data_IF_170821052558
#
_entry.id   IF_170821052558
#
_cell.length_a   1.000
_cell.length_b   1.000
_cell.length_c   1.000
_cell.angle_alpha   90.00
_cell.angle_beta   90.00
_cell.angle_gamma   90.00
#
_symmetry.space_group_name_H-M   'P 1'
#
loop_
_entity.id
_entity.type
_entity.pdbx_description
1 polymer ?
#
# COMPACT_ATOMS: atom_id res chain seq x y z
N UNK A 1 -51.10 -0.87 18.30
CA UNK A 1 -49.89 -1.95 17.94
C UNK A 1 -49.01 -0.79 16.52
N UNK A 2 -48.68 0.40 17.17
CA UNK A 2 -47.95 1.23 16.22
C UNK A 2 -46.24 1.79 16.75
N UNK A 3 -46.64 2.04 18.08
CA UNK A 3 -45.37 2.31 18.31
C UNK A 3 -44.08 1.54 18.86
N UNK A 4 -44.65 0.45 19.21
CA UNK A 4 -43.32 -0.67 19.26
C UNK A 4 -42.53 -0.89 18.14
N UNK A 5 -43.08 -0.88 16.57
CA UNK A 5 -42.57 -0.99 15.49
C UNK A 5 -40.89 -0.05 15.58
N UNK A 6 -41.32 1.09 16.04
CA UNK A 6 -40.34 2.55 15.66
C UNK A 6 -39.32 2.09 16.60
N UNK A 7 -39.33 2.23 17.88
CA UNK A 7 -38.33 1.71 18.85
C UNK A 7 -37.17 0.17 18.36
N UNK A 8 -38.12 -0.75 17.58
CA UNK A 8 -36.56 -1.91 16.67
C UNK A 8 -35.75 -1.24 15.77
N UNK A 9 -36.35 0.11 14.67
CA UNK A 9 -35.72 0.16 13.65
C UNK A 9 -33.94 1.36 14.24
N UNK A 10 -34.83 1.75 15.56
CA UNK A 10 -33.99 2.63 15.68
C UNK A 10 -32.50 2.15 16.51
N UNK A 11 -32.55 1.01 16.35
CA UNK A 11 -31.04 0.29 16.83
C UNK A 11 -30.61 -0.47 16.44
N UNK A 12 -30.89 -0.50 15.02
CA UNK A 12 -30.02 -1.19 13.68
C UNK A 12 -29.36 -0.26 13.15
N UNK A 13 -28.72 0.96 13.40
CA UNK A 13 -27.95 2.15 12.84
C UNK A 13 -27.03 2.05 13.60
N UNK A 14 -25.93 2.11 13.20
CA UNK A 14 -24.33 2.24 13.26
C UNK A 14 -23.54 0.79 13.89
N UNK A 15 -23.63 -0.29 13.39
CA UNK A 15 -22.45 -0.94 13.31
C UNK A 15 -21.50 -0.61 12.14
N UNK A 16 -21.51 0.90 12.02
CA UNK A 16 -20.81 0.64 10.74
C UNK A 16 -19.17 0.48 11.44
N UNK A 17 -18.64 -1.30 10.40
CA UNK A 17 -17.53 -1.85 10.63
C UNK A 17 -16.37 -0.23 9.58
N UNK A 18 -16.37 0.91 10.26
CA UNK A 18 -15.60 1.67 9.84
C UNK A 18 -14.00 0.15 9.17
N UNK A 19 -13.77 -0.02 8.58
CA UNK A 19 -12.29 -0.66 8.28
C UNK A 19 -11.39 -0.02 8.26
N UNK A 20 -10.77 -0.12 9.36
CA UNK A 20 -9.30 0.56 10.23
C UNK A 20 -8.31 0.51 9.12
N UNK A 21 -8.25 1.57 8.15
CA UNK A 21 -6.97 0.91 7.17
C UNK A 21 -6.28 2.50 7.89
N UNK A 22 -5.10 1.40 8.41
CA UNK A 22 -3.62 2.57 9.16
C UNK A 22 -3.07 2.22 8.04
N UNK A 23 -2.31 3.55 7.41
CA UNK A 23 -1.18 3.66 6.22
C UNK A 23 0.38 4.45 7.01
N UNK A 24 0.81 4.25 6.17
CA UNK A 24 2.06 5.13 6.33
C UNK A 24 2.52 5.72 4.83
N UNK A 25 2.54 6.74 4.84
CA UNK A 25 3.27 7.76 3.29
C UNK A 25 5.00 7.86 3.72
N UNK A 26 5.62 7.01 2.49
CA UNK A 26 6.75 7.09 3.12
C UNK A 26 7.65 7.75 1.68
N UNK A 27 8.12 8.77 2.34
CA UNK A 27 9.83 9.03 0.98
C UNK A 27 11.20 7.98 1.08
N UNK A 28 11.58 7.58 0.54
CA UNK A 28 12.17 6.31 -0.21
C UNK A 28 13.16 6.80 -1.39
N UNK A 29 14.71 6.78 -0.57
CA UNK A 29 15.62 6.99 -1.49
C UNK A 29 16.34 5.36 -2.00
N UNK A 30 16.15 5.31 -3.57
CA UNK A 30 16.58 4.36 -4.52
C UNK A 30 18.57 4.03 -3.89
N UNK A 31 18.61 2.90 -3.52
CA UNK A 31 19.89 2.17 -3.49
C UNK A 31 20.91 1.95 -4.86
N UNK A 32 20.19 1.80 -5.73
CA UNK A 32 20.19 0.52 -6.62
C UNK A 32 19.50 1.43 -7.92
N UNK A 33 19.49 1.10 -9.31
CA UNK A 33 19.11 1.25 -9.91
C UNK A 33 18.15 0.38 -10.49
N UNK A 34 16.86 0.73 -11.07
CA UNK A 34 16.06 -0.15 -11.13
C UNK A 34 14.88 0.12 -12.25
N UNK A 35 14.22 -0.96 -12.92
CA UNK A 35 13.33 -0.38 -14.23
C UNK A 35 12.41 -1.18 -14.40
N UNK A 36 11.20 -1.80 -15.18
CA UNK A 36 10.25 -2.29 -15.07
C UNK A 36 10.66 -3.56 -15.94
N UNK A 37 9.93 -4.34 -15.31
CA UNK A 37 9.78 -5.75 -16.30
C UNK A 37 8.81 -6.67 -16.67
N UNK A 38 8.37 -6.30 -17.54
CA UNK A 38 7.37 -7.60 -18.53
C UNK A 38 6.96 -8.73 -18.98
N UNK A 39 6.53 -9.45 -18.12
CA UNK A 39 6.29 -11.12 -18.09
C UNK A 39 4.88 -11.27 -19.24
N UNK A 40 4.89 -12.00 -20.02
CA UNK A 40 3.84 -12.24 -20.85
C UNK A 40 3.20 -13.57 -20.49
N UNK A 41 2.85 -13.56 -19.81
CA UNK A 41 1.77 -15.29 -18.95
C UNK A 41 0.83 -15.65 -20.17
N UNK A 42 1.30 -17.13 -20.05
CA UNK A 42 -0.32 -17.70 -20.83
C UNK A 42 -0.95 -18.40 -19.99
N UNK A 43 -2.05 -17.85 -19.79
CA UNK A 43 -3.13 -18.70 -18.33
C UNK A 43 -3.93 -18.93 -19.63
N UNK A 44 -3.66 -20.39 -18.88
CA UNK A 44 -4.79 -21.81 -19.39
C UNK A 44 -4.98 -21.74 -20.89
N UNK A 45 -4.11 -21.45 -21.94
CA UNK A 45 -4.08 -21.42 -23.45
C UNK A 45 -5.45 -19.90 -23.93
N UNK A 46 -5.65 -19.44 -22.88
CA UNK A 46 -6.64 -18.42 -23.16
C UNK A 46 -6.34 -17.00 -23.43
N UNK A 47 -5.04 -16.60 -23.59
CA UNK A 47 -4.73 -15.25 -23.73
C UNK A 47 -3.30 -15.27 -23.38
N UNK A 48 -2.23 -14.09 -23.61
CA UNK A 48 -1.07 -13.66 -23.27
C UNK A 48 -1.41 -12.28 -21.75
N UNK A 49 -1.20 -12.82 -20.66
CA UNK A 49 -1.49 -11.53 -19.62
C UNK A 49 -0.10 -10.82 -19.56
N UNK A 50 0.00 -9.77 -19.40
CA UNK A 50 0.92 -8.74 -19.12
C UNK A 50 1.09 -8.55 -17.79
N UNK A 51 1.87 -9.21 -17.19
CA UNK A 51 2.34 -8.98 -15.88
C UNK A 51 3.66 -8.07 -15.58
N UNK A 52 3.33 -6.62 -15.18
CA UNK A 52 3.97 -5.42 -15.56
C UNK A 52 5.16 -5.70 -13.75
N UNK A 53 5.82 -5.31 -13.63
CA UNK A 53 6.93 -5.71 -12.29
C UNK A 53 7.99 -4.46 -11.77
N UNK A 54 7.88 -3.96 -10.89
CA UNK A 54 9.33 -3.22 -10.48
C UNK A 54 10.06 -3.99 -8.71
N UNK A 55 11.10 -3.56 -9.08
CA UNK A 55 11.85 -4.16 -7.57
C UNK A 55 12.65 -3.74 -7.47
N UNK A 56 12.61 -2.61 -5.95
CA UNK A 56 13.26 -1.24 -5.71
C UNK A 56 13.92 -2.15 -4.65
N UNK A 57 14.75 -1.30 -3.94
CA UNK A 57 15.63 -1.43 -3.14
C UNK A 57 16.03 0.11 -2.65
N UNK A 58 15.69 0.31 -1.53
CA UNK A 58 15.82 1.84 -1.19
C UNK A 58 15.91 2.06 0.58
N UNK A 59 16.32 3.52 1.30
CA UNK A 59 16.14 3.90 2.43
C UNK A 59 15.24 4.45 2.56
N UNK A 60 14.31 4.26 3.64
CA UNK A 60 13.36 5.41 3.83
C UNK A 60 13.67 6.46 5.09
N UNK A 61 13.79 8.18 4.20
CA UNK A 61 14.38 9.16 4.09
C UNK A 61 13.73 10.00 5.53
N UNK A 62 11.91 9.80 5.08
CA UNK A 62 10.99 10.33 5.74
C UNK A 62 9.90 9.56 6.10
N UNK A 63 8.99 9.14 7.07
CA UNK A 63 7.80 8.18 7.30
C UNK A 63 6.75 9.51 7.77
N UNK A 64 5.47 9.23 7.02
CA UNK A 64 3.97 10.41 7.84
C UNK A 64 2.96 9.33 7.54
N UNK A 65 2.04 9.42 9.00
CA UNK A 65 0.93 8.72 9.14
C UNK A 65 -0.20 9.23 7.95
N UNK A 66 -0.64 7.90 7.42
CA UNK A 66 -1.54 8.67 6.13
C UNK A 66 -2.85 7.92 6.85
N UNK A 67 -4.00 8.01 6.93
CA UNK A 67 -5.02 7.90 7.27
C UNK A 67 -5.37 7.63 8.86
N UNK A 68 -5.83 6.86 10.01
CA UNK A 68 -5.62 6.26 10.93
C UNK A 68 -4.33 5.83 11.69
N UNK A 69 -3.25 6.03 11.10
CA UNK A 69 -2.36 5.51 12.05
C UNK A 69 -1.41 6.98 12.63
N UNK A 70 -2.04 6.23 14.20
CA UNK A 70 -1.59 7.41 15.13
C UNK A 70 -0.41 7.94 15.80
N UNK A 71 0.58 6.81 15.23
CA UNK A 71 2.54 6.81 15.76
C UNK A 71 3.22 5.68 15.25
N UNK A 72 2.86 4.43 14.32
CA UNK A 72 3.73 3.47 14.18
C UNK A 72 4.42 4.07 12.62
N UNK A 73 4.70 5.20 12.68
CA UNK A 73 5.31 5.08 11.06
C UNK A 73 6.24 5.84 10.89
N UNK A 74 7.37 6.37 12.59
CA UNK A 74 8.47 6.78 12.36
C UNK A 74 9.48 5.12 12.54
N UNK A 75 8.73 4.20 12.86
CA UNK A 75 9.21 2.95 12.92
C UNK A 75 10.36 2.63 11.68
N UNK A 76 9.26 3.17 10.45
CA UNK A 76 10.49 2.99 9.45
C UNK A 76 11.39 3.98 8.71
N UNK A 77 11.48 5.04 9.51
CA UNK A 77 12.51 5.90 8.99
C UNK A 77 14.53 5.03 9.48
N UNK A 78 14.60 5.28 8.34
CA UNK A 78 15.53 4.83 8.80
C UNK A 78 15.87 3.29 8.15
N UNK A 79 14.81 2.18 8.02
CA UNK A 79 15.08 0.84 7.28
C UNK A 79 14.85 0.97 5.68
N UNK A 80 16.15 -0.69 5.19
CA UNK A 80 15.80 -0.37 4.13
C UNK A 80 14.23 -1.06 3.52
N UNK A 81 14.09 -0.70 2.52
CA UNK A 81 12.61 -1.24 2.15
C UNK A 81 13.29 -2.25 0.87
N UNK A 82 12.92 -3.61 0.41
CA UNK A 82 13.16 -4.53 -0.68
C UNK A 82 11.70 -4.74 -1.02
N UNK A 83 11.13 -4.27 -2.13
CA UNK A 83 9.84 -4.25 -2.54
C UNK A 83 9.37 -5.09 -4.19
N UNK A 84 8.70 -5.99 -4.42
CA UNK A 84 8.12 -6.23 -5.66
C UNK A 84 6.84 -4.99 -5.58
N UNK A 85 6.89 -3.94 -6.66
CA UNK A 85 5.70 -3.34 -6.93
C UNK A 85 5.12 -3.42 -8.04
N UNK A 86 3.46 -3.90 -8.23
CA UNK A 86 2.65 -4.22 -9.26
C UNK A 86 2.06 -3.59 -9.97
N UNK A 87 1.92 -2.37 -9.05
CA UNK A 87 0.81 -1.17 -9.42
C UNK A 87 1.70 0.39 -9.62
N UNK A 88 2.63 0.23 -10.94
CA UNK A 88 3.42 0.96 -11.38
C UNK A 88 3.21 1.05 -12.89
N UNK A 89 3.60 2.72 -13.26
CA UNK A 89 3.42 2.96 -14.64
C UNK A 89 4.18 2.30 -15.77
N UNK A 90 3.94 1.50 -16.72
CA UNK A 90 4.14 0.65 -17.61
C UNK A 90 5.71 1.71 -17.92
N UNK A 91 6.98 0.86 -18.04
CA UNK A 91 8.01 1.40 -18.80
C UNK A 91 8.91 2.22 -17.96
N UNK A 92 9.27 2.14 -16.80
CA UNK A 92 9.94 3.25 -16.18
C UNK A 92 10.86 3.01 -15.78
N UNK A 93 12.17 3.71 -15.57
CA UNK A 93 13.72 3.58 -14.96
C UNK A 93 14.02 4.67 -13.51
N UNK A 94 14.11 4.16 -12.84
CA UNK A 94 14.54 4.65 -11.45
C UNK A 94 15.92 4.56 -11.45
N UNK A 95 16.66 5.58 -11.07
CA UNK A 95 18.46 5.81 -10.79
C UNK A 95 18.22 5.42 -9.40
N UNK A 96 19.62 5.01 -8.98
CA UNK A 96 20.09 5.12 -7.70
C UNK A 96 19.78 6.81 -7.40
N UNK A 97 19.95 6.67 -5.96
CA UNK A 97 19.56 8.21 -5.22
C UNK A 97 18.49 8.89 -5.67
N UNK A 98 17.59 8.56 -6.54
CA UNK A 98 16.37 9.20 -6.84
C UNK A 98 15.03 8.80 -5.57
N UNK A 99 14.28 9.70 -5.43
CA UNK A 99 13.28 9.88 -4.06
C UNK A 99 12.01 9.69 -4.71
N UNK A 100 11.78 8.52 -4.41
CA UNK A 100 10.11 7.61 -3.90
C UNK A 100 9.10 7.74 -3.31
N UNK A 101 7.75 8.08 -3.53
CA UNK A 101 7.18 7.79 -2.64
C UNK A 101 6.00 6.85 -3.07
N UNK A 102 6.11 6.19 -1.85
CA UNK A 102 5.42 4.76 -1.36
C UNK A 102 4.45 4.69 0.08
N UNK A 103 3.25 4.33 -0.22
CA UNK A 103 2.18 4.29 1.06
C UNK A 103 2.35 2.53 1.11
N UNK A 104 2.24 2.23 2.43
CA UNK A 104 2.33 0.91 3.49
C UNK A 104 0.85 1.31 3.96
N UNK A 105 0.33 0.59 3.44
CA UNK A 105 -0.97 -0.28 3.86
C UNK A 105 -0.78 -1.08 4.89
N UNK A 106 -1.09 -0.95 6.65
CA UNK A 106 -0.98 -1.49 7.65
C UNK A 106 -2.23 -2.64 8.02
N UNK A 107 -2.46 -3.28 7.18
CA UNK A 107 -3.96 -4.34 7.78
C UNK A 107 -3.66 -4.85 9.07
N UNK A 108 -3.93 -4.71 10.37
CA UNK A 108 -4.28 -4.99 11.46
C UNK A 108 -5.54 -5.39 11.95
N UNK A 109 -6.06 -6.43 11.41
CA UNK A 109 -7.23 -7.03 11.78
C UNK A 109 -6.76 -8.26 12.70
N UNK A 110 -7.68 -7.76 13.87
CA UNK A 110 -7.87 -9.00 15.18
C UNK A 110 -6.94 -10.11 15.24
N UNK A 111 -5.53 -9.74 15.56
CA UNK A 111 -4.69 -10.96 15.64
C UNK A 111 -4.23 -11.34 14.79
N UNK A 112 -4.62 -11.15 13.71
CA UNK A 112 -4.15 -11.40 12.41
C UNK A 112 -2.82 -10.88 11.26
N UNK A 113 -1.96 -11.48 11.58
CA UNK A 113 -0.45 -11.13 11.53
C UNK A 113 -0.27 -10.36 10.28
N UNK A 114 0.49 -8.73 9.97
CA UNK A 114 0.52 -7.87 9.88
C UNK A 114 0.50 -8.00 8.49
N UNK A 115 -0.20 -7.94 7.35
CA UNK A 115 0.06 -7.61 6.07
C UNK A 115 0.24 -5.86 5.67
N UNK A 116 1.49 -6.32 4.63
CA UNK A 116 1.87 -4.83 4.33
C UNK A 116 1.90 -4.60 2.95
N UNK A 117 0.84 -3.73 2.71
CA UNK A 117 0.66 -3.16 0.88
C UNK A 117 1.79 -2.01 0.79
N UNK A 118 2.55 -2.67 -0.51
CA UNK A 118 3.27 -1.13 -0.34
C UNK A 118 2.55 -0.93 -2.20
N UNK A 119 2.14 0.32 -2.13
CA UNK A 119 1.57 0.97 -3.44
C UNK A 119 2.69 2.15 -3.76
N UNK A 120 3.11 2.11 -5.20
CA UNK A 120 4.21 2.87 -5.52
C UNK A 120 2.97 4.92 -6.16
N UNK A 121 3.39 5.96 -5.38
CA UNK A 121 2.77 7.15 -5.25
C UNK A 121 3.01 7.93 -6.24
N UNK A 122 4.49 7.83 -7.06
CA UNK A 122 5.29 8.42 -7.94
C UNK A 122 6.76 8.67 -7.74
N UNK A 123 7.30 9.75 -8.42
CA UNK A 123 8.85 10.51 -7.74
C UNK A 123 8.48 11.57 -6.91
N UNK A 124 9.10 12.19 -6.07
CA UNK A 124 9.21 12.75 -5.06
C UNK A 124 9.59 14.30 -5.60
N UNK A 125 9.20 14.89 -5.85
CA UNK A 125 9.31 16.39 -6.80
C UNK A 125 9.63 17.23 -5.74
#
# INVERSE_FOLDING_TARGET
MKIIFLFVLATISNIAFASYENSCDLEVKLLENTSTRTLYINKDGLGEVEETSLFIKGIVEKAHASGRADSGCKYYVGQIIEQRLSDYPNRSELKKGEKIKLNILITDYKGIPKSEKVTYLGPNK
#
